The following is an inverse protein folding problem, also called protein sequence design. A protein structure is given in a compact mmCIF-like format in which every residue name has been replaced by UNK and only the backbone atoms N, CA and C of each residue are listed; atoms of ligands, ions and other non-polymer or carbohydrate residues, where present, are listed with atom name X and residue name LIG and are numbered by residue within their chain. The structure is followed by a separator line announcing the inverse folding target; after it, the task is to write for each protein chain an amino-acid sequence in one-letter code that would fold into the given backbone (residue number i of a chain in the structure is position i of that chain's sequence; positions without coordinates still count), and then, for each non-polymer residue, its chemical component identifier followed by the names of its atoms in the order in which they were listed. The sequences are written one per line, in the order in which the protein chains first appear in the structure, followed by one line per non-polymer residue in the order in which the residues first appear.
data_IF_269626332721
#
_entry.id   IF_269626332721
#
_cell.length_a   1.000
_cell.length_b   1.000
_cell.length_c   1.000
_cell.angle_alpha   90.00
_cell.angle_beta   90.00
_cell.angle_gamma   90.00
#
_symmetry.space_group_name_H-M   'P 1'
#
loop_
_entity.id
_entity.type
_entity.pdbx_description
1 polymer ?
#
# COMPACT_ATOMS: atom_id res chain seq x y z
N UNK A 1 57.19 -14.44 -21.98
CA UNK A 1 55.82 -14.93 -22.01
C UNK A 1 55.24 -13.68 -22.50
N UNK A 2 53.93 -14.18 -23.35
CA UNK A 2 52.71 -12.87 -24.00
C UNK A 2 52.42 -11.38 -22.18
N UNK A 3 52.46 -10.81 -22.48
CA UNK A 3 51.40 -9.93 -21.56
C UNK A 3 50.12 -10.31 -22.03
N UNK A 4 49.56 -10.72 -22.79
CA UNK A 4 48.05 -11.08 -22.88
C UNK A 4 47.66 -12.40 -22.21
N UNK A 5 48.83 -13.19 -22.02
CA UNK A 5 48.84 -14.13 -21.54
C UNK A 5 48.30 -14.09 -19.51
N UNK A 6 49.06 -13.10 -19.44
CA UNK A 6 49.24 -12.96 -17.87
C UNK A 6 48.45 -12.09 -17.86
N UNK A 7 47.55 -11.47 -18.42
CA UNK A 7 46.56 -10.54 -18.32
C UNK A 7 45.70 -11.33 -17.97
N UNK A 8 44.96 -12.03 -19.46
CA UNK A 8 43.59 -12.91 -19.35
C UNK A 8 43.69 -13.81 -17.96
N UNK A 9 44.99 -14.25 -17.11
CA UNK A 9 45.40 -15.65 -16.43
C UNK A 9 44.47 -14.21 -14.86
N UNK A 10 45.14 -13.07 -14.54
CA UNK A 10 44.95 -12.39 -13.81
C UNK A 10 43.64 -12.12 -13.85
N UNK A 11 43.22 -11.43 -15.22
CA UNK A 11 41.93 -10.93 -15.40
C UNK A 11 40.33 -12.45 -14.51
N UNK A 12 40.87 -13.54 -15.11
CA UNK A 12 40.02 -14.70 -14.65
C UNK A 12 40.40 -14.80 -13.34
N UNK A 13 41.22 -14.63 -12.34
CA UNK A 13 41.42 -14.83 -10.77
C UNK A 13 40.28 -13.36 -10.43
N UNK A 14 40.68 -12.11 -11.28
CA UNK A 14 40.01 -11.16 -10.80
C UNK A 14 38.28 -11.09 -10.47
N UNK A 15 37.85 -11.45 -11.71
CA UNK A 15 36.50 -11.78 -12.17
C UNK A 15 36.13 -13.01 -11.11
N UNK A 16 36.71 -14.34 -11.30
CA UNK A 16 36.52 -15.02 -10.36
C UNK A 16 36.05 -13.99 -8.43
N UNK A 17 36.88 -13.70 -8.05
CA UNK A 17 36.67 -12.94 -7.04
C UNK A 17 35.89 -11.92 -6.91
N UNK A 18 35.63 -11.77 -8.09
CA UNK A 18 34.55 -10.40 -8.47
C UNK A 18 32.91 -11.22 -7.92
N UNK A 19 32.78 -12.74 -8.63
CA UNK A 19 31.64 -13.53 -8.51
C UNK A 19 31.76 -14.25 -7.11
N UNK A 20 32.59 -14.16 -6.81
CA UNK A 20 32.67 -14.67 -5.44
C UNK A 20 31.65 -13.77 -4.20
N UNK A 21 31.90 -12.17 -4.69
CA UNK A 21 31.13 -11.23 -4.05
C UNK A 21 29.27 -11.50 -4.27
N UNK A 22 29.32 -11.47 -4.96
CA UNK A 22 27.78 -11.37 -6.28
C UNK A 22 26.71 -12.48 -5.59
N UNK A 23 27.97 -13.89 -5.36
CA UNK A 23 27.31 -15.16 -4.76
C UNK A 23 26.94 -15.08 -3.15
N UNK A 24 27.82 -14.38 -2.22
CA UNK A 24 27.68 -13.35 -0.72
C UNK A 24 26.18 -12.39 -0.52
N UNK A 25 26.56 -11.59 -1.88
CA UNK A 25 25.24 -10.50 -1.77
C UNK A 25 23.87 -11.54 -1.99
N UNK A 26 24.07 -12.74 -3.39
CA UNK A 26 22.52 -12.89 -3.62
C UNK A 26 22.51 -13.77 -2.45
N UNK A 27 22.96 -14.52 -1.17
CA UNK A 27 22.77 -15.38 -0.41
C UNK A 27 22.43 -14.45 0.31
N UNK A 28 22.81 -13.29 1.42
CA UNK A 28 22.58 -12.62 2.17
C UNK A 28 21.10 -11.70 1.72
N UNK A 29 20.51 -11.42 -0.12
CA UNK A 29 19.40 -11.29 -0.35
C UNK A 29 18.30 -12.41 0.31
N UNK A 30 18.36 -13.47 0.02
CA UNK A 30 18.02 -14.75 0.22
C UNK A 30 17.61 -15.21 1.51
N UNK A 31 18.65 -14.35 2.60
CA UNK A 31 18.16 -15.04 3.97
C UNK A 31 17.98 -14.35 4.53
N UNK A 32 17.88 -12.80 3.92
CA UNK A 32 17.28 -11.44 4.32
C UNK A 32 15.27 -10.99 4.06
N UNK A 33 16.12 -11.12 2.45
CA UNK A 33 15.01 -10.42 1.46
C UNK A 33 13.54 -11.76 1.45
N UNK A 34 14.04 -12.70 1.25
CA UNK A 34 12.87 -14.04 0.90
C UNK A 34 11.95 -14.00 1.69
N UNK A 35 12.12 -14.08 3.04
CA UNK A 35 11.30 -14.47 4.02
C UNK A 35 10.41 -13.18 3.98
N UNK A 36 10.35 -12.25 3.97
CA UNK A 36 9.58 -11.25 4.14
C UNK A 36 8.87 -11.18 2.44
N UNK A 37 9.49 -11.61 1.64
CA UNK A 37 8.91 -11.53 -0.07
C UNK A 37 7.96 -12.17 0.39
N UNK A 38 8.06 -13.85 0.85
CA UNK A 38 7.50 -14.99 0.93
C UNK A 38 6.19 -14.88 1.87
N UNK A 39 6.71 -13.95 3.02
CA UNK A 39 5.33 -13.60 3.61
C UNK A 39 4.08 -12.70 2.79
N UNK A 40 4.65 -11.30 2.42
CA UNK A 40 4.16 -10.92 1.96
C UNK A 40 3.35 -11.45 0.28
N UNK A 41 3.62 -12.28 0.19
CA UNK A 41 3.53 -13.22 -1.51
C UNK A 41 1.97 -14.23 -0.71
N UNK A 42 2.35 -14.87 0.41
CA UNK A 42 1.72 -15.84 0.99
C UNK A 42 0.52 -14.71 1.62
N UNK A 43 0.66 -13.77 2.35
CA UNK A 43 -0.59 -12.68 2.95
C UNK A 43 -1.62 -12.67 1.73
N UNK A 44 -0.55 -12.02 0.26
CA UNK A 44 -1.68 -11.79 -0.91
C UNK A 44 -2.31 -12.51 -1.23
N UNK A 45 -1.70 -14.15 -1.38
CA UNK A 45 -2.70 -15.08 -1.83
C UNK A 45 -3.54 -15.68 -0.56
N UNK A 46 -3.29 -14.83 0.42
CA UNK A 46 -4.74 -15.57 1.36
C UNK A 46 -5.84 -14.65 1.26
N UNK A 47 -5.36 -13.22 1.06
CA UNK A 47 -6.60 -11.95 1.34
C UNK A 47 -7.11 -12.25 -0.38
N UNK A 48 -6.59 -12.70 -1.46
CA UNK A 48 -7.70 -13.30 -2.54
C UNK A 48 -8.05 -14.42 -2.42
N UNK A 49 -8.05 -15.13 -1.73
CA UNK A 49 -8.31 -16.57 -1.64
C UNK A 49 -10.00 -16.54 -1.29
N UNK A 50 -10.64 -17.32 -2.08
CA UNK A 50 -12.48 -17.31 -1.58
C UNK A 50 -13.20 -18.14 -0.62
N UNK A 51 -11.36 -18.78 0.17
CA UNK A 51 -11.90 -19.98 1.41
C UNK A 51 -12.27 -19.33 2.41
N UNK A 52 -11.94 -18.05 3.11
CA UNK A 52 -12.37 -17.65 4.28
C UNK A 52 -13.59 -17.16 4.50
N UNK A 53 -14.38 -17.70 5.50
CA UNK A 53 -15.95 -17.26 5.69
C UNK A 53 -16.26 -15.74 6.28
N UNK A 54 -14.71 -15.47 6.96
CA UNK A 54 -15.22 -14.40 8.15
C UNK A 54 -14.48 -13.56 7.69
N UNK A 55 -14.63 -12.30 7.10
CA UNK A 55 -13.94 -11.15 6.64
C UNK A 55 -13.51 -10.19 7.58
N UNK A 56 -13.98 -9.99 8.88
CA UNK A 56 -13.71 -9.15 9.35
C UNK A 56 -12.10 -9.87 10.36
N UNK A 57 -12.04 -10.93 10.69
CA UNK A 57 -10.78 -11.58 11.26
C UNK A 57 -9.70 -11.42 10.19
N UNK A 58 -10.20 -11.69 8.89
CA UNK A 58 -9.09 -11.68 7.26
C UNK A 58 -8.96 -10.46 7.62
N UNK A 59 -9.22 -9.25 7.72
CA UNK A 59 -8.79 -8.29 7.63
C UNK A 59 -8.16 -7.44 8.64
N UNK A 60 -8.51 -7.51 9.98
CA UNK A 60 -7.67 -7.39 11.37
C UNK A 60 -6.29 -8.26 11.23
N UNK A 61 -6.28 -9.65 11.17
CA UNK A 61 -5.24 -10.37 10.74
C UNK A 61 -4.23 -9.83 9.43
N UNK A 62 -4.57 -9.62 8.73
CA UNK A 62 -4.10 -9.15 7.44
C UNK A 62 -3.48 -7.51 7.89
N UNK A 63 -4.16 -7.03 8.36
CA UNK A 63 -3.71 -5.50 8.44
C UNK A 63 -2.57 -5.58 9.34
N UNK A 64 -2.55 -6.71 10.70
CA UNK A 64 -1.45 -6.57 11.14
C UNK A 64 0.16 -6.75 10.89
N UNK A 65 -0.21 -7.95 9.80
CA UNK A 65 0.66 -8.83 9.21
C UNK A 65 1.24 -7.80 8.32
N UNK A 66 0.64 -6.94 7.80
CA UNK A 66 1.11 -6.24 6.54
C UNK A 66 1.93 -4.77 7.49
N UNK A 67 1.02 -4.33 7.80
CA UNK A 67 2.18 -2.98 9.22
C UNK A 67 3.40 -4.10 9.42
N UNK A 68 3.68 -4.99 10.19
CA UNK A 68 4.66 -5.43 10.49
C UNK A 68 5.33 -5.86 9.54
N UNK A 69 5.40 -6.41 7.87
CA UNK A 69 5.94 -6.09 6.99
C UNK A 69 6.83 -4.93 6.37
N UNK A 70 5.62 -4.04 6.30
CA UNK A 70 6.16 -2.80 6.15
C UNK A 70 7.06 -1.64 7.31
N UNK A 71 6.76 -2.48 8.37
CA UNK A 71 7.90 -1.76 9.61
C UNK A 71 9.26 -2.83 9.34
N UNK A 72 9.40 -3.72 8.66
CA UNK A 72 10.53 -4.53 8.69
C UNK A 72 11.45 -4.17 7.67
N UNK A 73 11.00 -3.66 6.00
CA UNK A 73 12.09 -3.22 5.43
C UNK A 73 12.56 -1.93 5.12
N UNK A 74 12.87 -1.19 6.13
CA UNK A 74 13.41 -0.03 5.91
C UNK A 74 14.80 -0.15 6.53
N UNK A 75 14.57 -1.73 7.37
CA UNK A 75 15.63 -1.71 8.55
C UNK A 75 16.95 -2.87 7.30
N UNK A 76 16.10 -3.97 6.70
CA UNK A 76 16.61 -4.73 5.92
C UNK A 76 17.35 -3.95 4.58
N UNK A 77 17.06 -2.90 3.92
CA UNK A 77 17.33 -1.59 3.32
C UNK A 77 18.24 -1.29 3.58
N UNK A 78 18.66 -0.85 4.78
CA UNK A 78 19.58 -0.41 5.28
C UNK A 78 20.83 -1.33 5.45
N UNK A 79 20.55 -2.68 5.92
CA UNK A 79 21.23 -3.90 5.83
C UNK A 79 22.03 -3.90 4.40
N UNK A 80 21.02 -4.21 3.63
CA UNK A 80 21.99 -4.45 2.06
C UNK A 80 22.11 -3.40 1.57
N UNK A 81 21.81 -2.26 1.60
CA UNK A 81 22.64 -0.95 1.51
C UNK A 81 24.21 -0.72 1.99
N UNK A 82 24.35 -1.28 3.59
CA UNK A 82 25.71 -1.43 4.00
C UNK A 82 26.46 -2.33 3.37
N UNK A 83 26.39 -3.36 3.30
CA UNK A 83 26.62 -4.83 2.54
C UNK A 83 27.17 -4.34 1.25
N UNK A 84 25.89 -3.86 0.26
CA UNK A 84 26.36 -3.21 -0.84
C UNK A 84 27.46 -2.51 -1.34
N UNK A 85 27.44 -1.27 0.05
CA UNK A 85 28.33 -0.18 0.04
C UNK A 85 29.81 -0.60 0.41
N UNK A 86 30.03 -2.15 1.61
CA UNK A 86 31.15 -2.92 1.51
C UNK A 86 31.49 -3.87 -0.21
N UNK A 87 30.83 -4.26 -0.87
CA UNK A 87 31.02 -4.52 -1.82
C UNK A 87 32.00 -3.36 -2.74
N UNK A 88 30.70 -2.61 -3.00
CA UNK A 88 31.70 -1.67 -3.81
C UNK A 88 33.40 -1.35 -3.32
N UNK A 89 33.52 -1.29 -2.04
CA UNK A 89 34.53 -0.69 -1.76
C UNK A 89 35.87 -2.33 -1.48
N UNK A 90 35.35 -3.18 -1.59
CA UNK A 90 36.44 -4.16 -1.72
C UNK A 90 36.58 -4.38 -3.26
N UNK A 91 36.09 -4.00 -4.43
CA UNK A 91 35.68 -4.60 -5.63
C UNK A 91 36.75 -2.89 -6.19
N UNK A 92 36.79 -2.20 -5.66
CA UNK A 92 38.13 -0.84 -5.94
C UNK A 92 39.19 -1.23 -5.45
N UNK A 93 39.55 -1.86 -4.44
CA UNK A 93 40.38 -2.61 -3.74
C UNK A 93 41.05 -3.19 -5.08
N UNK A 94 40.31 -4.33 -5.29
CA UNK A 94 40.45 -5.56 -6.08
C UNK A 94 41.07 -4.64 -7.74
N UNK A 95 40.43 -3.33 -8.01
CA UNK A 95 40.41 -3.39 -9.14
C UNK A 95 42.31 -2.44 -9.31
N UNK A 96 42.45 -2.31 -8.21
CA UNK A 96 43.84 -1.28 -7.89
C UNK A 96 44.75 -2.35 -7.91
N UNK A 97 44.59 -3.94 -7.73
CA UNK A 97 45.35 -4.73 -7.19
C UNK A 97 45.72 -5.61 -8.46
N UNK A 98 44.81 -5.96 -9.11
CA UNK A 98 44.73 -5.90 -10.36
C UNK A 98 45.46 -5.77 -11.58
N UNK A 99 45.36 -3.44 -11.46
CA UNK A 99 46.23 -3.09 -12.31
C UNK A 99 47.34 -3.10 -11.78
N UNK A 100 47.75 -2.84 -10.46
CA UNK A 100 49.24 -3.03 -10.10
C UNK A 100 49.90 -4.07 -10.23
N UNK A 101 49.02 -5.50 -10.39
CA UNK A 101 50.04 -6.88 -10.88
C UNK A 101 50.27 -7.27 -12.45
N UNK A 102 48.93 -6.69 -13.21
CA UNK A 102 48.83 -6.44 -14.69
C UNK A 102 50.36 -5.21 -15.48
N UNK A 103 50.12 -4.57 -14.92
CA UNK A 103 50.54 -3.36 -15.39
C UNK A 103 52.37 -3.73 -15.42
N UNK A 104 52.87 -4.20 -14.53
CA UNK A 104 54.32 -5.05 -14.67
C UNK A 104 54.74 -6.29 -15.74
N UNK A 105 53.79 -6.93 -16.56
CA UNK A 105 54.14 -7.51 -17.86
C UNK A 105 53.75 -6.21 -19.26
N UNK A 106 53.84 -5.26 -19.10
CA UNK A 106 53.06 -4.78 -20.22
C UNK A 106 54.94 -3.76 -20.30
N UNK A 107 55.13 -3.37 -21.67
CA UNK A 107 56.04 -2.35 -22.47
C UNK A 107 55.20 -1.00 -22.33
N UNK A 108 56.47 -0.40 -23.00
CA UNK A 108 55.53 1.51 -23.12
C UNK A 108 54.63 1.44 -24.66
N UNK A 109 54.90 0.62 -25.24
CA UNK A 109 54.65 0.49 -26.53
C UNK A 109 52.81 -0.18 -26.88
N UNK A 110 52.50 -1.31 -25.23
CA UNK A 110 51.43 -2.07 -25.36
C UNK A 110 50.72 -0.86 -24.76
N UNK A 111 51.25 0.06 -24.06
CA UNK A 111 50.13 1.02 -22.76
C UNK A 111 48.87 1.02 -23.31
N UNK A 112 48.28 1.85 -25.11
CA UNK A 112 47.46 1.84 -25.08
C UNK A 112 46.06 0.81 -25.55
N UNK A 113 46.94 -0.53 -25.70
CA UNK A 113 46.35 -1.88 -25.95
C UNK A 113 45.43 -1.96 -24.53
N UNK A 114 46.41 -2.04 -23.86
CA UNK A 114 46.21 -2.27 -22.41
C UNK A 114 45.24 -1.51 -22.11
N UNK A 115 45.35 -0.39 -21.90
CA UNK A 115 44.08 0.59 -21.43
C UNK A 115 43.27 0.12 -22.27
N UNK A 116 42.56 0.08 -23.02
CA UNK A 116 42.15 -0.39 -24.07
C UNK A 116 41.21 -1.44 -23.41
N UNK A 117 41.88 -2.36 -22.93
CA UNK A 117 41.57 -3.92 -22.35
C UNK A 117 40.75 -3.83 -20.87
N UNK A 118 41.60 -2.65 -19.72
CA UNK A 118 41.35 -2.85 -18.50
C UNK A 118 39.86 -2.00 -18.69
N UNK A 119 39.72 -0.80 -19.47
CA UNK A 119 38.58 -0.10 -20.01
C UNK A 119 37.33 -1.15 -20.39
N UNK A 120 37.10 -2.01 -21.40
CA UNK A 120 36.67 -3.31 -21.72
C UNK A 120 36.24 -3.84 -20.21
N UNK A 121 36.88 -4.41 -19.76
CA UNK A 121 37.17 -4.90 -18.30
C UNK A 121 36.57 -4.36 -16.94
N UNK A 122 36.49 -2.98 -16.80
CA UNK A 122 35.59 -2.51 -16.05
C UNK A 122 34.38 -2.03 -16.55
N UNK A 123 34.08 -1.89 -17.94
CA UNK A 123 32.28 -1.81 -18.08
C UNK A 123 31.68 -2.93 -18.06
N UNK A 124 32.66 -4.11 -18.06
CA UNK A 124 31.84 -5.50 -18.02
C UNK A 124 31.44 -5.78 -16.64
N UNK A 125 32.40 -5.35 -15.96
CA UNK A 125 31.91 -4.89 -13.94
C UNK A 125 31.08 -4.41 -14.08
N UNK A 126 31.11 -3.30 -14.34
CA UNK A 126 29.74 -1.87 -14.29
C UNK A 126 28.82 -2.60 -14.67
N UNK A 127 28.73 -3.45 -15.69
CA UNK A 127 27.33 -3.73 -15.88
C UNK A 127 26.81 -5.34 -14.84
N UNK A 128 28.07 -5.83 -14.91
CA UNK A 128 27.24 -7.24 -13.88
C UNK A 128 26.62 -6.11 -12.28
N UNK A 129 27.64 -5.10 -11.51
CA UNK A 129 26.88 -4.43 -10.60
C UNK A 129 25.60 -3.66 -11.04
N UNK A 130 25.53 -2.97 -12.16
CA UNK A 130 24.20 -2.64 -12.31
C UNK A 130 23.22 -4.08 -12.29
N UNK A 131 23.58 -4.23 -13.07
CA UNK A 131 22.25 -6.13 -12.68
C UNK A 131 22.02 -6.15 -11.65
N UNK A 132 23.22 -6.54 -10.90
CA UNK A 132 22.73 -6.80 -9.23
C UNK A 132 21.98 -5.59 -8.49
N UNK A 133 22.38 -4.30 -8.91
CA UNK A 133 21.32 -3.25 -7.80
C UNK A 133 19.50 -3.09 -8.55
N UNK A 134 19.56 -3.47 -9.78
CA UNK A 134 18.27 -3.54 -10.73
C UNK A 134 18.05 -4.54 -10.41
N UNK A 135 18.02 -5.66 -10.27
CA UNK A 135 17.05 -7.06 -9.68
C UNK A 135 17.21 -6.86 -8.01
N UNK A 136 17.69 -5.79 -7.47
CA UNK A 136 17.38 -5.52 -5.73
C UNK A 136 16.19 -4.37 -5.98
N UNK A 137 17.01 -3.54 -6.26
CA UNK A 137 15.52 -2.45 -6.14
C UNK A 137 14.12 -2.73 -6.49
N UNK A 138 14.11 -3.46 -7.97
CA UNK A 138 12.67 -3.56 -8.42
C UNK A 138 12.08 -4.35 -7.89
N UNK A 139 12.72 -5.79 -7.13
CA UNK A 139 11.67 -6.83 -6.36
C UNK A 139 11.07 -6.19 -5.28
N UNK A 140 11.70 -5.04 -4.09
CA UNK A 140 11.17 -4.16 -3.23
C UNK A 140 10.12 -3.26 -3.77
N UNK A 141 10.35 -2.61 -4.61
CA UNK A 141 9.89 -1.62 -5.21
C UNK A 141 8.08 -2.05 -5.54
N UNK A 142 8.42 -3.62 -6.18
CA UNK A 142 7.32 -4.34 -6.53
C UNK A 142 6.48 -4.82 -5.41
N UNK A 143 7.09 -5.28 -4.87
CA UNK A 143 6.87 -5.89 -3.47
C UNK A 143 5.75 -4.28 -2.39
N UNK A 144 6.42 -2.86 -2.63
CA UNK A 144 5.87 -1.60 -1.73
C UNK A 144 4.70 -1.57 -2.63
N UNK A 145 4.82 -1.37 -3.71
CA UNK A 145 3.70 -1.11 -4.75
C UNK A 145 2.44 -1.75 -4.64
N UNK A 146 2.95 -3.38 -4.72
CA UNK A 146 1.94 -4.36 -4.62
C UNK A 146 1.08 -4.24 -2.89
N UNK A 147 1.74 -3.84 -2.24
CA UNK A 147 1.29 -3.77 -0.70
C UNK A 147 0.66 -2.53 -0.92
N UNK A 148 0.93 -1.16 -0.93
CA UNK A 148 0.20 -0.08 -1.38
C UNK A 148 -0.97 -0.19 -2.06
N UNK A 149 -1.26 -0.64 -3.57
CA UNK A 149 -2.46 -0.80 -3.71
C UNK A 149 -3.32 -2.20 -3.28
N UNK A 150 -2.66 -2.75 -2.61
CA UNK A 150 -3.74 -3.83 -1.96
C UNK A 150 -4.18 -2.81 -0.55
N UNK A 151 -3.39 -2.66 0.28
CA UNK A 151 -4.26 -1.72 1.42
C UNK A 151 -5.08 -0.87 0.66
N UNK A 152 -4.91 0.00 -0.48
CA UNK A 152 -5.65 0.38 -0.56
C UNK A 152 -6.79 0.11 -1.17
N UNK A 153 -7.33 -0.96 -1.83
CA UNK A 153 -8.39 -1.90 -2.46
C UNK A 153 -9.26 -2.30 -0.85
N UNK A 154 -8.25 -2.32 -0.45
CA UNK A 154 -8.86 -3.34 1.05
C UNK A 154 -9.77 -2.45 2.12
N UNK A 155 -9.23 -1.05 2.02
CA UNK A 155 -9.87 0.26 2.94
C UNK A 155 -10.61 0.58 2.05
N UNK A 156 -10.90 0.75 0.86
CA UNK A 156 -11.93 0.73 -0.39
C UNK A 156 -13.46 -0.23 -0.32
N UNK A 157 -13.07 -1.17 0.44
CA UNK A 157 -13.85 -2.00 0.47
C UNK A 157 -14.45 -2.66 1.91
N UNK A 158 -13.61 -2.24 2.94
CA UNK A 158 -13.58 -1.51 4.57
C UNK A 158 -14.76 -0.83 4.19
N UNK A 159 -14.65 0.32 4.02
CA UNK A 159 -15.66 1.33 3.60
C UNK A 159 -16.76 1.07 2.66
N UNK A 160 -17.19 0.10 2.01
CA UNK A 160 -18.49 -0.38 1.14
C UNK A 160 -18.54 -1.03 2.30
N UNK A 161 -18.19 -1.80 3.01
CA UNK A 161 -18.76 -2.81 4.36
C UNK A 161 -19.44 -1.68 4.71
N UNK A 162 -18.48 -0.85 5.94
CA UNK A 162 -19.06 -0.04 6.82
C UNK A 162 -20.12 0.65 5.66
N UNK A 163 -20.22 0.99 4.76
CA UNK A 163 -21.20 1.75 4.08
C UNK A 163 -22.75 1.07 4.00
N UNK A 164 -22.22 -0.28 3.95
CA UNK A 164 -23.86 -1.66 3.84
C UNK A 164 -24.44 -1.95 5.01
N UNK A 165 -23.02 -1.60 6.09
CA UNK A 165 -23.36 -2.53 7.46
C UNK A 165 -24.51 -1.07 8.54
N UNK A 166 -23.52 0.48 7.78
CA UNK A 166 -24.56 1.48 8.53
C UNK A 166 -25.79 1.40 7.67
N UNK A 167 -25.89 1.03 6.33
CA UNK A 167 -27.13 0.76 5.28
C UNK A 167 -28.24 0.28 6.04
N UNK A 168 -27.49 -1.04 7.14
CA UNK A 168 -28.03 -2.00 7.76
C UNK A 168 -28.94 -2.16 8.72
N UNK A 169 -27.58 -1.33 9.36
CA UNK A 169 -28.70 -0.60 11.14
C UNK A 169 -29.38 0.40 10.74
N UNK A 170 -29.25 1.23 9.71
CA UNK A 170 -30.58 2.22 9.54
C UNK A 170 -31.81 1.37 8.86
N UNK A 171 -31.47 -0.16 8.74
CA UNK A 171 -32.70 -0.63 8.74
C UNK A 171 -33.53 -1.44 9.74
N UNK A 172 -32.58 -1.19 10.72
CA UNK A 172 -33.24 -1.40 12.62
C UNK A 172 -34.01 -0.81 12.83
N UNK A 173 -33.87 0.79 12.75
CA UNK A 173 -34.98 1.60 12.53
C UNK A 173 -35.87 1.62 11.99
N UNK A 174 -37.06 0.91 12.84
CA UNK A 174 -38.57 0.50 12.27
C UNK A 174 -38.88 2.14 12.11
N UNK A 175 -38.53 2.26 10.86
CA UNK A 175 -40.08 3.43 10.45
C UNK A 175 -40.73 2.67 9.79
N UNK A 176 -42.01 2.70 10.92
CA UNK A 176 -43.39 2.74 10.05
C UNK A 176 -43.74 3.10 8.94
N UNK A 177 -44.35 2.06 7.98
CA UNK A 177 -44.63 3.28 7.06
C UNK A 177 -46.46 3.70 7.10
N UNK A 178 -45.81 5.03 7.84
CA UNK A 178 -47.19 6.14 8.38
C UNK A 178 -47.95 6.67 6.41
N UNK A 179 -48.77 6.03 6.28
CA UNK A 179 -49.60 6.56 4.91
C UNK A 179 -50.58 7.53 5.47
N UNK A 180 -51.00 7.97 6.40
CA UNK A 180 -51.76 9.16 6.84
C UNK A 180 -51.26 10.39 6.96
N UNK A 181 -51.79 11.38 6.56
CA UNK A 181 -51.41 12.43 7.36
C UNK A 181 -51.88 13.00 8.76
N UNK A 182 -52.86 12.28 9.39
CA UNK A 182 -53.08 12.59 10.27
C UNK A 182 -51.84 11.76 11.49
N UNK A 183 -51.41 10.95 11.17
CA UNK A 183 -50.88 9.74 11.54
C UNK A 183 -48.78 10.67 11.76
N UNK A 184 -49.23 11.04 11.05
CA UNK A 184 -47.68 12.44 10.45
C UNK A 184 -47.70 13.27 11.93
N UNK A 185 -49.09 14.15 11.66
CA UNK A 185 -49.34 15.32 12.73
C UNK A 185 -49.01 14.77 14.21
N UNK A 186 -49.71 13.19 14.45
CA UNK A 186 -49.72 12.76 15.62
C UNK A 186 -48.19 12.86 15.89
N UNK A 187 -47.59 12.03 15.22
CA UNK A 187 -45.85 12.04 15.37
C UNK A 187 -45.00 13.45 15.42
N UNK A 188 -45.80 14.37 14.66
CA UNK A 188 -44.90 15.68 15.02
C UNK A 188 -45.33 16.20 16.78
N UNK A 189 -46.95 15.84 17.06
CA UNK A 189 -46.87 16.18 18.33
C UNK A 189 -46.23 15.56 19.74
N UNK A 190 -46.20 13.91 18.92
CA UNK A 190 -45.22 13.16 20.25
C UNK A 190 -43.75 13.94 20.16
N UNK A 191 -43.26 14.69 19.15
CA UNK A 191 -41.88 14.68 19.13
C UNK A 191 -41.81 16.09 19.71
N UNK A 192 -43.16 16.91 20.13
CA UNK A 192 -42.85 18.26 20.81
C UNK A 192 -42.90 19.44 19.84
N UNK A 193 -43.65 19.19 18.85
CA UNK A 193 -43.61 20.30 17.76
C UNK A 193 -45.49 20.48 18.02
N UNK A 194 -45.77 21.95 18.15
CA UNK A 194 -46.64 22.62 17.84
C UNK A 194 -47.22 22.94 16.62
N UNK A 195 -48.80 23.28 16.67
CA UNK A 195 -49.08 23.27 14.96
C UNK A 195 -49.35 25.57 15.12
N UNK A 196 -48.47 25.53 13.99
CA UNK A 196 -48.48 26.91 14.09
C UNK A 196 -49.88 27.32 13.14
N UNK A 197 -50.64 28.58 13.29
CA UNK A 197 -51.48 29.12 11.93
C UNK A 197 -50.73 29.20 10.57
N UNK A 198 -51.85 28.41 9.97
CA UNK A 198 -51.35 28.74 8.59
C UNK A 198 -52.93 28.67 7.84
N UNK A 199 -52.52 28.75 6.25
CA UNK A 199 -53.31 28.79 5.36
C UNK A 199 -52.54 28.18 3.95
N UNK A 200 -53.41 26.75 3.62
CA UNK A 200 -53.07 26.17 2.27
C UNK A 200 -53.39 24.53 2.85
N UNK A 201 -52.65 23.68 1.24
CA UNK A 201 -52.64 22.31 1.76
C UNK A 201 -51.41 21.92 2.36
N UNK A 202 -50.47 22.74 3.32
CA UNK A 202 -49.40 22.43 4.21
C UNK A 202 -49.92 22.76 5.74
N UNK A 203 -49.42 22.06 6.45
CA UNK A 203 -49.82 22.52 8.08
C UNK A 203 -48.35 22.67 8.66
N UNK A 204 -48.01 23.53 9.08
CA UNK A 204 -46.65 23.60 9.88
C UNK A 204 -47.09 23.90 10.75
N UNK A 205 -45.58 22.90 11.71
CA UNK A 205 -45.03 22.76 12.76
C UNK A 205 -44.31 23.21 13.59
N UNK A 206 -44.07 23.69 14.61
CA UNK A 206 -42.99 24.36 15.49
C UNK A 206 -42.75 23.66 16.32
N UNK A 207 -40.98 22.84 16.65
CA UNK A 207 -40.69 22.70 17.68
C UNK A 207 -40.72 23.09 18.86
N UNK A 208 -41.49 22.92 20.17
CA UNK A 208 -41.42 24.03 21.34
C UNK A 208 -39.84 24.08 21.61
N UNK A 209 -38.68 23.64 21.76
CA UNK A 209 -37.47 23.74 22.17
C UNK A 209 -36.84 24.65 21.25
N UNK A 210 -36.65 23.70 20.07
CA UNK A 210 -35.32 24.24 19.10
C UNK A 210 -35.90 25.37 18.16
N UNK A 211 -37.40 25.71 18.18
CA UNK A 211 -37.79 26.81 16.94
C UNK A 211 -37.65 26.23 15.71
N UNK A 212 -37.38 25.07 15.36
CA UNK A 212 -37.22 24.46 13.84
C UNK A 212 -39.20 24.09 13.62
N UNK A 213 -38.70 24.45 11.82
CA UNK A 213 -39.98 24.25 11.42
C UNK A 213 -40.20 23.22 10.56
N UNK A 214 -41.10 22.50 10.56
CA UNK A 214 -41.54 21.52 9.36
C UNK A 214 -43.09 21.39 9.02
N UNK A 215 -42.96 21.46 7.55
CA UNK A 215 -44.32 21.40 6.78
C UNK A 215 -44.83 19.92 7.08
N UNK A 216 -46.24 19.88 6.81
CA UNK A 216 -46.51 18.39 6.84
C UNK A 216 -48.03 18.50 6.31
N UNK A 217 -47.88 17.85 4.93
CA UNK A 217 -48.87 17.89 3.68
C UNK A 217 -49.81 17.68 4.42
N UNK A 218 -51.34 18.06 4.16
CA UNK A 218 -52.62 17.77 4.99
C UNK A 218 -53.73 17.33 4.31
N UNK A 219 -53.07 16.17 3.33
CA UNK A 219 -53.67 15.10 2.25
C UNK A 219 -52.85 14.29 1.78
N UNK A 220 -52.98 13.41 0.92
CA UNK A 220 -51.83 12.02 0.68
C UNK A 220 -50.70 12.48 0.38
N UNK A 221 -49.85 11.39 1.30
CA UNK A 221 -48.66 11.59 1.55
C UNK A 221 -47.41 10.20 0.94
N UNK A 222 -46.79 10.39 0.22
CA UNK A 222 -46.04 9.97 -0.93
C UNK A 222 -45.21 9.06 0.13
N UNK A 223 -44.42 7.90 -0.16
CA UNK A 223 -44.07 6.88 0.76
C UNK A 223 -42.58 8.08 1.01
N UNK A 224 -41.70 8.20 -0.24
CA UNK A 224 -40.90 8.97 -0.10
C UNK A 224 -40.68 10.62 0.70
N UNK A 225 -41.75 11.06 0.62
CA UNK A 225 -41.93 11.71 1.25
C UNK A 225 -42.34 12.30 2.92
N UNK A 226 -42.82 11.22 3.05
CA UNK A 226 -43.21 10.34 4.77
C UNK A 226 -41.98 10.07 4.96
N UNK A 227 -41.10 9.60 4.22
CA UNK A 227 -39.46 9.17 5.49
C UNK A 227 -39.50 10.34 5.17
N UNK A 228 -39.42 11.00 4.17
CA UNK A 228 -38.35 12.77 4.60
C UNK A 228 -38.77 13.22 5.59
N UNK A 229 -40.24 13.77 5.91
CA UNK A 229 -40.83 14.13 6.98
C UNK A 229 -40.28 13.94 8.22
N UNK A 230 -40.84 12.34 8.37
CA UNK A 230 -40.01 11.61 9.83
C UNK A 230 -38.58 11.91 10.08
N UNK A 231 -38.06 11.82 9.01
CA UNK A 231 -35.98 12.05 9.66
C UNK A 231 -35.73 13.14 9.92
N UNK A 232 -36.76 14.75 9.28
CA UNK A 232 -36.76 16.11 9.41
C UNK A 232 -37.51 16.03 11.10
N UNK A 233 -38.58 15.70 10.99
CA UNK A 233 -39.09 15.85 12.82
C UNK A 233 -38.12 15.33 13.68
N UNK A 234 -37.43 13.97 13.76
CA UNK A 234 -36.63 13.64 14.56
C UNK A 234 -35.46 14.12 14.70
N UNK A 235 -34.30 14.69 13.81
CA UNK A 235 -33.93 15.49 13.93
C UNK A 235 -33.73 16.77 14.06
N UNK A 236 -34.95 17.29 14.36
CA UNK A 236 -35.28 18.63 14.60
C UNK A 236 -35.62 18.31 15.95
N UNK A 237 -36.32 17.36 16.43
CA UNK A 237 -36.38 17.37 18.19
C UNK A 237 -35.04 17.47 19.15
N UNK A 238 -33.84 16.69 18.52
CA UNK A 238 -32.81 16.29 19.07
C UNK A 238 -31.84 17.18 19.00
N UNK A 239 -31.91 18.12 18.31
CA UNK A 239 -30.56 19.16 18.27
C UNK A 239 -30.93 20.35 18.84
N UNK A 240 -30.50 19.95 20.17
CA UNK A 240 -30.68 21.61 21.07
C UNK A 240 -29.37 22.45 20.87
#
# INVERSE_FOLDING_TARGET
MSWIKQFNKLEKLYVDEILDFFIQFVEIKEQKFFPIYNRAYNLLYETNSTKIKNVEERLSNNEKEWCEIIGELPSIGEELGKEFNKFEKEMRILEREFIKKSVTYINRGQLPLYQKRCNVLRNKIEIMIKSMQDNYAEELVDILMQILHDTGKLVSESDKKKYEIIQEEDKKIQYKKKFDYKEMQQLALDYGFEKVRTTGDHMMYKHIKTNKLVPIVAHEIQIGLSRQIQKQLYRNSRVA
#
